data_IF_356147530504
#
_entry.id   IF_356147530504
#
_cell.length_a   1.000
_cell.length_b   1.000
_cell.length_c   1.000
_cell.angle_alpha   90.00
_cell.angle_beta   90.00
_cell.angle_gamma   90.00
#
_symmetry.space_group_name_H-M   'P 1'
#
loop_
_entity.id
_entity.type
_entity.pdbx_description
1 polymer ?
#
# COMPACT_ATOMS: atom_id res chain seq x y z
N UNK A 1 -41.61 -42.59 -11.74
CA UNK A 1 -41.32 -43.85 -12.21
C UNK A 1 -39.89 -43.00 -12.97
N UNK A 2 -38.56 -43.69 -12.10
CA UNK A 2 -37.04 -43.88 -13.33
C UNK A 2 -36.42 -42.40 -13.27
N UNK A 3 -35.49 -42.23 -13.48
CA UNK A 3 -34.04 -42.34 -13.11
C UNK A 3 -33.49 -42.19 -14.78
N UNK A 4 -32.55 -41.24 -14.88
CA UNK A 4 -31.53 -41.39 -15.20
C UNK A 4 -30.96 -41.71 -16.42
N UNK A 5 -29.82 -40.88 -17.57
CA UNK A 5 -29.08 -41.73 -18.20
C UNK A 5 -27.86 -39.98 -18.58
N UNK A 6 -27.18 -39.58 -17.90
CA UNK A 6 -25.92 -39.46 -18.50
C UNK A 6 -24.88 -40.63 -18.61
N UNK A 7 -24.77 -40.41 -19.95
CA UNK A 7 -22.97 -40.90 -20.38
C UNK A 7 -23.12 -40.92 -21.82
N UNK A 8 -22.02 -40.31 -22.43
CA UNK A 8 -20.95 -40.75 -23.09
C UNK A 8 -19.74 -39.68 -23.24
N UNK A 9 -18.82 -40.01 -22.31
CA UNK A 9 -17.75 -39.65 -22.66
C UNK A 9 -16.68 -41.41 -23.02
N UNK A 10 -16.07 -40.91 -23.73
CA UNK A 10 -14.40 -42.15 -23.93
C UNK A 10 -14.44 -42.30 -25.49
N UNK A 11 -14.60 -42.32 -26.68
CA UNK A 11 -13.77 -42.44 -27.44
C UNK A 11 -13.30 -41.65 -28.07
N UNK A 12 -12.19 -41.22 -28.09
CA UNK A 12 -10.70 -42.13 -28.79
C UNK A 12 -9.63 -41.40 -28.48
N UNK A 13 -8.83 -41.44 -27.48
CA UNK A 13 -7.59 -41.67 -27.04
C UNK A 13 -7.11 -42.57 -28.05
N UNK A 14 -5.97 -41.89 -28.90
CA UNK A 14 -5.15 -42.82 -29.86
C UNK A 14 -5.15 -42.60 -31.50
N UNK A 15 -3.69 -41.59 -31.76
CA UNK A 15 -3.32 -41.16 -33.03
C UNK A 15 -2.73 -40.06 -33.03
N UNK A 16 -1.45 -40.02 -32.64
CA UNK A 16 -0.34 -40.57 -32.39
C UNK A 16 1.03 -39.93 -32.27
N UNK A 17 1.80 -40.22 -31.25
CA UNK A 17 3.56 -39.20 -31.23
C UNK A 17 4.08 -39.17 -32.81
N UNK A 18 4.88 -38.83 -33.00
CA UNK A 18 6.57 -38.63 -33.22
C UNK A 18 6.97 -37.64 -34.50
N UNK A 19 7.76 -36.40 -34.20
CA UNK A 19 8.72 -36.48 -33.86
C UNK A 19 9.35 -34.61 -33.86
N UNK A 20 10.67 -34.63 -33.25
CA UNK A 20 11.34 -32.97 -33.44
C UNK A 20 11.70 -32.40 -34.80
N UNK A 21 11.62 -30.84 -34.57
CA UNK A 21 12.64 -30.00 -34.66
C UNK A 21 12.83 -28.63 -33.77
N UNK A 22 13.99 -28.32 -34.05
CA UNK A 22 14.13 -27.08 -32.17
C UNK A 22 13.98 -25.67 -33.15
N UNK A 23 13.63 -24.68 -32.34
CA UNK A 23 13.00 -23.64 -32.18
C UNK A 23 13.04 -23.03 -30.89
N UNK A 24 14.28 -23.00 -30.23
CA UNK A 24 14.61 -21.70 -28.88
C UNK A 24 14.12 -20.15 -28.93
N UNK A 25 13.32 -20.41 -28.44
CA UNK A 25 12.76 -18.98 -27.86
C UNK A 25 11.97 -19.25 -26.16
N UNK A 26 13.28 -19.02 -25.19
CA UNK A 26 12.92 -18.39 -23.96
C UNK A 26 12.77 -17.39 -23.94
N UNK A 27 11.60 -17.05 -23.87
CA UNK A 27 11.19 -15.14 -23.55
C UNK A 27 11.72 -14.95 -22.22
N UNK A 28 12.63 -14.79 -21.67
CA UNK A 28 13.09 -14.08 -20.20
C UNK A 28 12.62 -12.87 -20.82
N UNK A 29 12.67 -12.31 -19.23
CA UNK A 29 12.25 -11.29 -18.49
C UNK A 29 10.93 -9.68 -18.69
N UNK A 30 10.04 -10.13 -17.13
CA UNK A 30 9.22 -9.23 -16.93
C UNK A 30 8.77 -9.45 -15.64
N UNK A 31 10.04 -8.98 -14.80
CA UNK A 31 9.85 -9.12 -13.24
C UNK A 31 9.04 -8.23 -13.10
N UNK A 32 7.76 -8.18 -12.82
CA UNK A 32 7.08 -7.15 -11.96
C UNK A 32 6.86 -7.99 -10.45
N UNK A 33 8.72 -7.87 -10.07
CA UNK A 33 8.95 -7.96 -8.68
C UNK A 33 7.65 -6.87 -7.40
N UNK A 34 7.21 -7.82 -7.24
CA UNK A 34 5.36 -6.96 -6.22
C UNK A 34 6.86 -6.51 -4.84
N UNK A 35 7.29 -5.12 -4.73
CA UNK A 35 8.19 -4.73 -3.52
C UNK A 35 7.08 -5.16 -2.75
N UNK A 36 5.73 -5.11 -2.52
CA UNK A 36 5.19 -6.04 -0.95
C UNK A 36 5.33 -7.52 -0.92
N UNK A 37 6.31 -8.10 -1.72
CA UNK A 37 6.38 -9.58 -1.18
C UNK A 37 8.13 -9.55 -0.85
N UNK A 38 9.05 -8.31 -0.73
CA UNK A 38 10.10 -8.50 -0.46
C UNK A 38 10.06 -8.13 1.23
N UNK A 39 9.18 -8.29 2.23
CA UNK A 39 9.06 -7.80 3.54
C UNK A 39 8.74 -9.16 3.83
N UNK A 40 8.07 -10.30 3.23
CA UNK A 40 7.80 -11.46 3.80
C UNK A 40 8.66 -12.08 4.34
N UNK A 41 9.31 -12.98 3.94
CA UNK A 41 10.35 -14.06 3.92
C UNK A 41 11.93 -13.56 4.20
N UNK A 42 12.20 -12.16 4.85
CA UNK A 42 13.46 -12.20 5.28
C UNK A 42 13.03 -11.77 6.63
N UNK A 43 12.00 -11.36 7.62
CA UNK A 43 11.95 -10.98 8.42
C UNK A 43 13.00 -11.97 9.66
N UNK A 44 13.66 -12.65 9.75
CA UNK A 44 14.04 -13.07 10.94
C UNK A 44 15.98 -12.21 10.84
N UNK A 45 15.91 -11.48 11.69
CA UNK A 45 17.35 -10.50 12.25
C UNK A 45 17.56 -9.53 12.09
N UNK A 46 16.50 -8.35 11.40
CA UNK A 46 16.59 -6.99 11.17
C UNK A 46 16.12 -6.42 12.80
N UNK A 47 17.60 -5.34 13.32
CA UNK A 47 16.79 -4.94 14.62
C UNK A 47 15.22 -4.25 14.78
N UNK A 48 14.59 -3.79 15.35
CA UNK A 48 13.35 -3.12 15.47
C UNK A 48 13.82 -1.94 14.77
N UNK A 49 14.72 -1.21 14.77
CA UNK A 49 15.53 0.38 14.76
C UNK A 49 15.39 0.31 13.26
N UNK A 50 15.76 -0.70 12.72
CA UNK A 50 16.34 -0.75 11.55
C UNK A 50 14.40 -0.91 10.27
N UNK A 51 13.84 -1.85 10.92
CA UNK A 51 12.67 -2.53 10.44
C UNK A 51 12.13 -0.97 10.35
N UNK A 52 11.76 0.08 11.54
CA UNK A 52 11.54 1.05 11.69
C UNK A 52 11.78 1.95 10.70
N UNK A 53 13.52 1.89 10.39
CA UNK A 53 13.75 3.02 9.38
C UNK A 53 13.36 3.38 8.25
N UNK A 54 13.10 1.80 7.54
CA UNK A 54 12.83 1.27 6.57
C UNK A 54 11.15 1.33 5.95
N UNK A 55 10.29 1.27 7.02
CA UNK A 55 9.06 1.38 7.22
C UNK A 55 8.61 2.82 7.25
N UNK A 56 9.70 3.54 7.96
CA UNK A 56 9.62 5.23 7.64
C UNK A 56 10.05 5.71 6.31
N UNK A 57 10.76 4.97 5.91
CA UNK A 57 10.67 5.72 4.53
C UNK A 57 9.55 5.25 3.83
N UNK A 58 8.90 4.22 3.41
CA UNK A 58 7.22 3.48 2.86
C UNK A 58 6.42 4.65 3.06
N UNK A 59 6.22 4.83 4.39
CA UNK A 59 4.94 5.58 4.91
C UNK A 59 5.46 7.23 4.72
N UNK A 60 6.78 7.65 4.95
CA UNK A 60 6.49 9.05 4.64
C UNK A 60 6.63 9.18 2.81
N UNK A 61 7.33 8.88 2.14
CA UNK A 61 6.72 8.58 0.34
C UNK A 61 5.45 8.54 0.31
N UNK A 62 4.72 6.82 0.64
CA UNK A 62 2.92 7.86 0.72
C UNK A 62 2.20 8.98 1.84
N UNK A 63 2.72 9.86 2.41
CA UNK A 63 2.72 10.51 3.44
C UNK A 63 2.51 11.54 2.26
N UNK A 64 3.70 11.78 1.60
CA UNK A 64 3.92 13.38 0.61
C UNK A 64 2.96 12.91 -0.68
N UNK A 65 2.85 11.91 -1.20
CA UNK A 65 1.89 11.53 -2.05
C UNK A 65 0.81 11.85 -1.87
N UNK A 66 -0.27 11.71 -0.71
CA UNK A 66 -1.53 11.62 -0.01
C UNK A 66 -1.88 13.59 0.09
N UNK A 67 -0.27 14.12 0.94
CA UNK A 67 -0.24 15.85 0.53
C UNK A 67 0.13 16.34 -0.40
N UNK A 68 0.42 15.89 -1.50
CA UNK A 68 0.17 16.58 -2.64
C UNK A 68 -1.09 16.11 -3.23
N UNK A 69 -1.67 15.16 -3.36
CA UNK A 69 -3.21 14.96 -3.91
C UNK A 69 -3.84 16.17 -3.00
N UNK A 70 -3.64 16.24 -1.64
CA UNK A 70 -4.78 17.41 -1.25
C UNK A 70 -4.50 18.72 -0.92
N UNK A 71 -3.10 19.28 -1.59
CA UNK A 71 -2.40 20.25 -2.09
C UNK A 71 -3.08 20.41 -3.18
N UNK A 72 -3.26 19.79 -4.32
CA UNK A 72 -4.00 19.82 -5.18
C UNK A 72 -5.32 20.36 -5.47
N UNK A 73 -5.85 19.14 -4.67
CA UNK A 73 -7.42 19.50 -4.53
C UNK A 73 -7.38 20.98 -3.76
N UNK A 74 -6.74 21.42 -3.08
CA UNK A 74 -7.24 22.67 -2.34
C UNK A 74 -6.76 23.86 -3.08
N UNK A 75 -5.78 23.88 -3.71
CA UNK A 75 -5.48 25.10 -4.57
C UNK A 75 -6.05 24.89 -6.33
N UNK A 76 -7.39 23.75 -6.08
CA UNK A 76 -8.37 24.05 -7.13
C UNK A 76 -7.91 23.23 -8.73
N UNK A 77 -6.63 22.68 -8.34
CA UNK A 77 -5.82 22.27 -9.43
C UNK A 77 -6.72 20.81 -10.18
N UNK A 78 -7.01 20.10 -9.10
CA UNK A 78 -8.07 18.78 -8.90
C UNK A 78 -9.37 19.12 -8.20
N UNK A 79 -10.70 18.95 -8.94
CA UNK A 79 -11.71 19.06 -8.49
C UNK A 79 -11.91 18.09 -7.28
N UNK A 80 -12.18 17.99 -6.31
CA UNK A 80 -12.40 17.01 -5.47
C UNK A 80 -13.59 16.29 -5.90
N UNK A 81 -14.50 16.08 -6.52
CA UNK A 81 -15.68 15.07 -6.83
C UNK A 81 -15.58 14.62 -8.06
N UNK A 82 -14.09 15.29 -8.91
CA UNK A 82 -13.51 14.43 -10.15
C UNK A 82 -13.45 12.88 -9.84
N UNK A 83 -13.18 12.45 -11.59
CA UNK A 83 -12.92 11.29 -11.30
C UNK A 83 -11.46 10.87 -11.24
N UNK A 84 -10.72 11.89 -11.41
CA UNK A 84 -9.32 12.14 -11.08
C UNK A 84 -8.93 11.78 -9.49
N UNK A 85 -9.79 12.68 -9.09
CA UNK A 85 -9.64 12.74 -7.32
C UNK A 85 -9.82 11.22 -6.81
N UNK A 86 -10.91 11.04 -7.10
CA UNK A 86 -11.43 9.35 -6.76
C UNK A 86 -10.70 8.37 -7.18
N UNK A 87 -9.89 8.20 -8.72
CA UNK A 87 -8.95 7.55 -8.93
C UNK A 87 -7.87 7.30 -8.20
N UNK A 88 -6.95 8.83 -8.34
CA UNK A 88 -5.62 8.67 -7.42
C UNK A 88 -6.02 7.79 -5.76
N UNK A 89 -7.11 8.08 -5.15
CA UNK A 89 -7.65 7.87 -3.99
C UNK A 89 -7.61 6.44 -3.99
N UNK A 90 -8.21 5.94 -4.82
CA UNK A 90 -8.54 4.66 -4.89
C UNK A 90 -7.34 4.03 -5.39
N UNK A 91 -6.01 4.22 -5.54
CA UNK A 91 -4.58 4.02 -6.21
C UNK A 91 -3.87 4.32 -4.53
N UNK A 92 -3.90 5.21 -3.84
CA UNK A 92 -3.29 5.43 -2.73
C UNK A 92 -3.39 4.97 -1.74
N UNK A 93 -5.08 4.65 -1.43
CA UNK A 93 -5.22 4.40 0.13
C UNK A 93 -5.40 2.81 0.45
N UNK A 94 -5.53 1.85 -0.85
CA UNK A 94 -4.63 0.76 -0.38
C UNK A 94 -3.30 0.13 0.15
N UNK A 95 -2.41 1.40 -0.44
CA UNK A 95 -0.89 0.95 -0.29
C UNK A 95 -1.09 1.65 1.14
N UNK A 96 -1.69 2.79 1.35
CA UNK A 96 -1.27 3.21 2.79
C UNK A 96 -1.89 1.95 4.01
N UNK A 97 -2.90 1.51 3.61
CA UNK A 97 -3.69 0.69 4.31
C UNK A 97 -2.90 -0.49 4.87
N UNK A 98 -2.11 -1.27 3.77
CA UNK A 98 -1.15 -2.19 3.98
C UNK A 98 0.00 -1.77 4.79
N UNK A 99 0.81 -1.23 4.61
CA UNK A 99 1.92 -0.21 5.15
C UNK A 99 1.32 0.29 6.70
N UNK A 100 0.43 0.88 7.04
CA UNK A 100 0.04 1.30 8.41
C UNK A 100 -0.33 0.00 9.12
N UNK A 101 -1.13 -1.13 8.41
CA UNK A 101 -1.56 -2.28 9.02
C UNK A 101 0.04 -3.24 9.78
N UNK A 102 1.26 -2.95 8.66
CA UNK A 102 2.05 -4.16 8.68
C UNK A 102 3.03 -2.93 9.81
N UNK A 103 3.33 -2.02 9.53
CA UNK A 103 3.76 -1.10 10.87
C UNK A 103 3.37 -1.30 11.99
N UNK A 104 1.60 -1.09 12.21
CA UNK A 104 1.02 -1.01 13.54
C UNK A 104 1.27 -2.64 14.19
N UNK A 105 1.29 -3.58 13.21
CA UNK A 105 1.49 -5.11 13.73
C UNK A 105 2.70 -5.79 13.87
N UNK A 106 3.28 -5.44 13.36
CA UNK A 106 4.78 -5.83 12.96
C UNK A 106 6.01 -4.85 13.71
N UNK A 107 5.76 -3.24 13.44
CA UNK A 107 7.14 -2.37 13.77
C UNK A 107 7.05 -2.21 15.22
N UNK A 108 6.13 -1.22 15.56
CA UNK A 108 5.26 -0.73 16.76
C UNK A 108 5.84 -1.54 17.70
N UNK A 109 4.80 -2.55 18.09
CA UNK A 109 5.22 -3.96 18.89
C UNK A 109 6.78 -3.55 19.65
N UNK A 110 7.51 -4.05 18.89
CA UNK A 110 9.26 -4.20 19.62
C UNK A 110 9.90 -3.01 19.22
N UNK A 111 9.06 -1.66 19.25
CA UNK A 111 9.71 -0.17 19.57
C UNK A 111 9.88 0.31 21.07
N UNK A 112 10.86 0.75 21.79
CA UNK A 112 10.98 1.56 22.81
C UNK A 112 10.49 2.55 22.98
N UNK A 113 9.20 2.79 23.51
CA UNK A 113 8.11 4.32 22.81
C UNK A 113 8.45 5.57 23.81
N UNK A 114 9.97 5.12 24.81
CA UNK A 114 11.14 6.25 25.39
C UNK A 114 11.83 6.82 24.53
N UNK A 115 12.14 6.26 23.28
CA UNK A 115 13.22 6.63 22.29
C UNK A 115 12.62 7.92 21.90
N UNK A 116 13.01 9.39 21.58
CA UNK A 116 12.31 9.90 21.14
C UNK A 116 11.52 9.96 19.20
N UNK A 117 12.74 9.54 18.42
CA UNK A 117 12.57 8.47 17.17
C UNK A 117 11.56 7.74 17.33
N UNK A 118 11.57 6.57 17.98
CA UNK A 118 10.23 6.29 17.99
C UNK A 118 9.23 6.60 18.45
N UNK A 119 8.86 7.54 19.23
CA UNK A 119 7.43 8.19 19.55
C UNK A 119 7.12 8.92 18.41
N UNK A 120 8.06 9.61 17.77
CA UNK A 120 7.81 10.20 16.18
C UNK A 120 6.97 9.34 15.48
N UNK A 121 8.00 8.21 14.98
CA UNK A 121 7.44 7.23 13.99
C UNK A 121 6.02 6.19 14.36
N UNK A 122 5.93 6.46 15.66
CA UNK A 122 4.34 6.11 16.17
C UNK A 122 3.31 7.17 16.02
N UNK A 123 3.69 8.47 16.44
CA UNK A 123 2.78 9.32 16.12
C UNK A 123 2.34 9.33 14.45
N UNK A 124 3.51 9.63 13.80
CA UNK A 124 3.41 9.42 11.97
C UNK A 124 2.35 7.99 11.49
N UNK A 125 2.93 6.89 11.89
CA UNK A 125 1.80 5.77 11.65
C UNK A 125 0.34 6.46 12.25
N UNK A 126 0.00 6.18 13.30
CA UNK A 126 -1.33 7.04 13.76
C UNK A 126 -1.67 8.12 12.65
N UNK A 127 -1.15 9.40 13.08
CA UNK A 127 -1.62 10.28 12.15
C UNK A 127 -2.18 10.24 10.91
N UNK A 128 -1.03 9.54 9.95
CA UNK A 128 -0.99 9.06 8.69
C UNK A 128 -2.73 8.33 8.23
N UNK A 129 -2.61 7.36 8.71
CA UNK A 129 -3.72 6.75 8.83
C UNK A 129 -5.16 7.30 8.71
N UNK A 130 -4.96 8.81 9.95
CA UNK A 130 -6.10 9.44 10.35
C UNK A 130 -6.15 10.50 8.79
N UNK A 131 -4.90 11.24 8.27
CA UNK A 131 -5.34 12.06 7.26
C UNK A 131 -5.54 10.97 6.07
N UNK A 132 -5.54 10.01 5.77
CA UNK A 132 -5.81 8.75 4.56
C UNK A 132 -7.19 8.51 5.07
N UNK A 133 -7.73 8.56 5.82
CA UNK A 133 -9.40 8.15 5.81
C UNK A 133 -9.99 9.37 6.27
N UNK A 134 -9.46 9.96 6.16
CA UNK A 134 -10.66 11.76 6.19
C UNK A 134 -10.43 12.19 4.86
N UNK A 135 -9.41 12.23 4.05
CA UNK A 135 -9.17 12.60 2.64
C UNK A 135 -9.81 11.34 1.72
N UNK A 136 -10.03 10.36 2.14
CA UNK A 136 -11.07 9.23 1.22
C UNK A 136 -12.62 9.82 1.20
N UNK A 137 -13.20 10.06 2.81
CA UNK A 137 -14.30 10.51 3.38
C UNK A 137 -14.50 11.90 2.50
N UNK A 138 -13.77 12.12 1.68
CA UNK A 138 -13.88 13.98 1.61
C UNK A 138 -13.82 13.53 0.23
N UNK A 139 -13.17 12.76 -0.45
CA UNK A 139 -13.68 12.46 -1.74
C UNK A 139 -14.24 11.66 -2.34
N UNK A 140 -14.89 10.59 -1.84
CA UNK A 140 -15.65 9.68 -2.21
C UNK A 140 -16.87 9.48 -1.80
N UNK A 141 -17.17 10.58 -0.97
CA UNK A 141 -18.63 10.50 0.14
C UNK A 141 -18.73 11.92 0.17
N UNK A 142 -18.02 13.22 0.12
CA UNK A 142 -18.86 14.50 0.63
C UNK A 142 -18.43 14.68 1.96
N UNK A 143 -18.73 13.99 2.76
CA UNK A 143 -18.83 14.29 4.25
C UNK A 143 -17.72 14.29 4.95
N UNK A 144 -16.95 15.51 4.45
CA UNK A 144 -15.61 15.77 5.40
C UNK A 144 -15.56 17.49 5.38
N UNK A 145 -14.69 18.20 6.07
CA UNK A 145 -14.10 19.21 5.71
C UNK A 145 -12.93 19.14 5.44
N UNK A 146 -12.71 20.03 4.66
CA UNK A 146 -10.99 19.98 3.79
C UNK A 146 -10.41 21.12 4.95
N UNK A 147 -10.89 21.75 5.33
CA UNK A 147 -9.94 22.54 6.32
C UNK A 147 -9.38 21.30 7.85
N UNK A 148 -9.88 20.80 7.88
CA UNK A 148 -9.50 19.19 8.58
C UNK A 148 -8.20 18.35 8.55
N UNK A 149 -8.64 17.98 6.91
CA UNK A 149 -8.09 17.45 6.02
C UNK A 149 -6.12 18.39 6.20
N UNK A 150 -6.49 19.51 5.80
CA UNK A 150 -5.47 21.20 5.94
C UNK A 150 -4.72 20.76 7.46
N UNK A 151 -5.32 20.98 8.23
CA UNK A 151 -4.49 20.80 9.38
C UNK A 151 -3.71 19.90 9.87
N UNK A 152 -4.22 18.78 9.39
CA UNK A 152 -3.76 16.72 10.08
C UNK A 152 -2.15 17.01 8.77
N UNK A 153 -2.37 17.76 7.91
CA UNK A 153 -0.93 17.69 7.00
C UNK A 153 -0.06 18.64 7.61
N UNK A 154 -0.01 20.19 7.98
CA UNK A 154 0.75 20.49 8.99
C UNK A 154 1.27 19.58 9.94
N UNK A 155 0.27 18.97 11.02
CA UNK A 155 0.72 18.34 11.83
C UNK A 155 1.86 17.21 11.43
N UNK A 156 1.38 16.49 9.70
CA UNK A 156 2.46 15.49 9.55
C UNK A 156 3.42 15.63 9.19
N UNK A 157 3.67 16.95 8.43
CA UNK A 157 4.84 17.75 8.49
C UNK A 157 5.73 17.77 9.68
N UNK A 158 4.96 18.55 10.72
CA UNK A 158 5.49 18.45 11.95
C UNK A 158 6.79 17.45 12.71
N UNK A 159 5.48 16.07 12.31
CA UNK A 159 6.11 14.88 12.70
C UNK A 159 6.99 14.32 12.01
N UNK A 160 7.00 14.59 10.94
CA UNK A 160 8.68 13.86 10.01
C UNK A 160 9.34 15.14 10.22
N UNK A 161 9.19 16.20 10.14
CA UNK A 161 10.52 16.83 10.53
C UNK A 161 11.25 16.75 11.99
N UNK A 162 10.31 16.35 12.84
CA UNK A 162 10.72 15.50 14.30
C UNK A 162 11.42 14.50 14.22
N UNK A 163 10.59 13.45 13.47
CA UNK A 163 11.73 12.07 13.28
C UNK A 163 12.57 12.86 12.44
N UNK A 164 13.27 13.19 11.99
CA UNK A 164 14.63 13.45 11.04
C UNK A 164 15.63 14.11 12.08
N UNK A 165 14.92 14.85 13.29
CA UNK A 165 15.64 15.55 13.92
C UNK A 165 15.81 15.01 15.20
N UNK A 166 15.36 13.79 15.51
CA UNK A 166 15.26 13.11 16.30
C UNK A 166 16.69 12.26 16.83
N UNK A 167 17.30 12.42 17.91
CA UNK A 167 18.43 11.38 18.06
C UNK A 167 18.15 9.93 17.84
#
# INVERSE_FOLDING_TARGET
MQKILILICILLLLIGCSDHSKGNEQVEKGVAGNQNEKIAEGELEKKPEELRDLSYQEISNLAFEMMDLATKIQDQEIDVDSVEAKKAMSELYPKVKVNFEMARDKVIPKLDKSTPKNSYYIQLVNEFLGLANNMKRAIEHGDFTWGQVRGQMGELQTIMDGYNKAP
#
